data_IF_675886205633
#
_entry.id   IF_675886205633
#
_cell.length_a   1.000
_cell.length_b   1.000
_cell.length_c   1.000
_cell.angle_alpha   90.00
_cell.angle_beta   90.00
_cell.angle_gamma   90.00
#
_symmetry.space_group_name_H-M   'P 1'
#
loop_
_entity.id
_entity.type
_entity.pdbx_description
1 polymer ?
#
# COMPACT_ATOMS: atom_id res chain seq x y z
N UNK A 1 19.20 -7.07 -39.87
CA UNK A 1 18.34 -7.43 -40.08
C UNK A 1 18.31 -8.08 -37.64
N UNK A 2 18.15 -9.17 -37.89
CA UNK A 2 18.19 -10.17 -36.61
C UNK A 2 19.40 -9.30 -35.52
N UNK A 3 20.61 -9.23 -36.29
CA UNK A 3 21.92 -8.95 -35.63
C UNK A 3 22.13 -7.58 -35.22
N UNK A 4 21.62 -6.57 -36.11
CA UNK A 4 20.94 -4.90 -35.57
C UNK A 4 19.77 -4.88 -34.42
N UNK A 5 19.11 -5.61 -34.34
CA UNK A 5 17.93 -5.71 -33.48
C UNK A 5 18.63 -5.96 -32.10
N UNK A 6 19.74 -7.05 -32.03
CA UNK A 6 20.57 -7.02 -30.89
C UNK A 6 21.64 -6.29 -30.59
N UNK A 7 22.17 -5.60 -31.48
CA UNK A 7 23.05 -4.57 -31.42
C UNK A 7 22.03 -3.18 -30.29
N UNK A 8 20.90 -3.12 -31.12
CA UNK A 8 20.26 -2.05 -30.14
C UNK A 8 19.13 -2.59 -28.78
N UNK A 9 19.52 -3.91 -28.71
CA UNK A 9 19.48 -4.52 -27.34
C UNK A 9 20.65 -4.33 -26.35
N UNK A 10 21.56 -3.85 -26.59
CA UNK A 10 23.20 -3.32 -25.43
C UNK A 10 23.69 -4.69 -25.89
N UNK A 11 23.66 -5.79 -27.08
CA UNK A 11 24.41 -7.08 -27.46
C UNK A 11 25.71 -6.49 -27.84
N UNK A 12 27.22 -6.58 -27.42
CA UNK A 12 28.06 -6.66 -28.44
C UNK A 12 28.80 -7.43 -29.10
N UNK A 13 29.39 -7.32 -30.69
CA UNK A 13 29.69 -8.53 -30.83
C UNK A 13 31.47 -8.68 -30.72
N UNK A 14 31.64 -9.81 -30.73
CA UNK A 14 32.90 -10.17 -30.69
C UNK A 14 33.08 -11.06 -31.80
N UNK A 15 34.47 -11.12 -32.26
CA UNK A 15 34.88 -11.57 -33.72
C UNK A 15 35.28 -12.64 -33.09
N UNK A 16 34.73 -14.32 -33.65
CA UNK A 16 35.12 -15.73 -33.77
C UNK A 16 37.06 -15.39 -33.80
N UNK A 17 38.19 -14.60 -33.89
CA UNK A 17 39.06 -14.64 -33.79
C UNK A 17 39.82 -14.43 -32.10
N UNK A 18 38.56 -13.79 -32.18
CA UNK A 18 39.55 -13.34 -30.40
C UNK A 18 39.36 -14.71 -29.70
N UNK A 19 38.18 -15.45 -29.97
CA UNK A 19 37.52 -16.79 -28.82
C UNK A 19 38.65 -17.88 -29.05
N UNK A 20 39.25 -18.53 -27.86
CA UNK A 20 39.57 -19.65 -28.08
C UNK A 20 38.93 -20.87 -28.79
N UNK A 21 39.49 -21.98 -29.55
CA UNK A 21 38.91 -22.98 -30.41
C UNK A 21 38.18 -23.92 -28.92
N UNK A 22 39.21 -24.05 -27.53
CA UNK A 22 38.38 -24.39 -26.66
C UNK A 22 36.67 -23.96 -26.39
N UNK A 23 36.92 -22.71 -26.44
CA UNK A 23 35.52 -21.76 -25.83
C UNK A 23 34.50 -22.92 -26.30
N UNK A 24 34.36 -23.07 -27.68
CA UNK A 24 33.12 -23.55 -28.50
C UNK A 24 33.00 -24.96 -27.70
N UNK A 25 33.95 -26.05 -27.44
CA UNK A 25 33.48 -27.06 -27.01
C UNK A 25 33.06 -26.85 -25.70
N UNK A 26 33.42 -25.74 -24.60
CA UNK A 26 32.51 -25.90 -23.32
C UNK A 26 31.34 -25.32 -23.54
N UNK A 27 31.00 -24.54 -24.87
CA UNK A 27 29.87 -24.13 -24.61
C UNK A 27 28.74 -24.62 -25.33
N UNK A 28 29.22 -25.82 -26.24
CA UNK A 28 28.31 -27.18 -26.48
C UNK A 28 28.32 -27.78 -25.83
N UNK A 29 28.99 -27.82 -24.54
CA UNK A 29 28.79 -28.94 -23.37
C UNK A 29 27.82 -27.96 -22.21
N UNK A 30 27.90 -26.79 -22.02
CA UNK A 30 27.34 -26.27 -21.38
C UNK A 30 25.41 -26.08 -21.99
N UNK A 31 26.02 -26.49 -22.91
CA UNK A 31 24.40 -26.17 -24.18
C UNK A 31 23.82 -27.80 -24.05
N UNK A 32 24.64 -28.49 -23.96
CA UNK A 32 23.90 -29.87 -23.67
C UNK A 32 23.54 -29.96 -22.57
N UNK A 33 24.43 -29.64 -21.24
CA UNK A 33 23.91 -29.44 -20.23
C UNK A 33 22.18 -28.73 -19.69
N UNK A 34 22.46 -27.48 -20.42
CA UNK A 34 21.13 -27.15 -19.88
C UNK A 34 20.20 -27.77 -20.97
N UNK A 35 19.96 -27.92 -22.07
CA UNK A 35 19.18 -29.40 -22.73
C UNK A 35 18.56 -30.05 -22.09
N UNK A 36 19.91 -31.33 -21.25
CA UNK A 36 19.87 -32.05 -20.69
C UNK A 36 18.59 -31.95 -18.94
N UNK A 37 18.89 -30.63 -18.61
CA UNK A 37 18.32 -30.35 -17.18
C UNK A 37 16.77 -29.84 -17.80
N UNK A 38 16.46 -29.24 -19.10
CA UNK A 38 15.20 -28.85 -19.85
C UNK A 38 14.26 -29.99 -20.24
N UNK A 39 15.09 -31.03 -20.63
CA UNK A 39 14.53 -32.06 -20.88
C UNK A 39 14.24 -32.81 -19.93
N UNK A 40 14.85 -33.07 -18.17
CA UNK A 40 14.51 -33.79 -16.94
C UNK A 40 12.97 -32.66 -16.88
N UNK A 41 13.14 -31.48 -16.65
CA UNK A 41 12.55 -30.82 -16.25
C UNK A 41 10.84 -30.98 -17.26
N UNK A 42 10.72 -31.35 -18.16
CA UNK A 42 9.79 -30.92 -19.38
C UNK A 42 9.00 -32.40 -19.00
N UNK A 43 9.84 -33.61 -18.52
CA UNK A 43 9.33 -34.74 -18.01
C UNK A 43 8.61 -34.78 -16.96
N UNK A 44 8.78 -34.10 -15.78
CA UNK A 44 7.44 -33.62 -15.36
C UNK A 44 6.55 -33.59 -15.14
N UNK A 45 5.21 -34.37 -14.61
CA UNK A 45 4.02 -33.84 -14.84
C UNK A 45 3.60 -32.77 -14.67
N UNK A 46 3.18 -31.72 -15.82
CA UNK A 46 2.69 -31.00 -15.58
C UNK A 46 1.27 -30.80 -15.17
N UNK A 47 0.37 -32.08 -15.23
CA UNK A 47 -1.01 -32.34 -14.87
C UNK A 47 -1.28 -32.33 -13.32
N UNK A 48 -0.26 -32.30 -12.60
CA UNK A 48 -0.19 -32.86 -11.14
C UNK A 48 0.17 -31.73 -10.27
N UNK A 49 -0.12 -30.54 -10.48
CA UNK A 49 0.43 -29.66 -9.56
C UNK A 49 -0.98 -29.42 -8.37
N UNK A 50 -0.89 -30.11 -7.41
CA UNK A 50 -1.46 -29.87 -5.84
C UNK A 50 -1.75 -28.45 -5.36
N UNK A 51 -0.36 -27.46 -6.00
CA UNK A 51 -1.16 -25.98 -5.13
C UNK A 51 -2.11 -25.94 -6.28
N UNK A 52 -1.65 -25.75 -7.59
CA UNK A 52 -2.74 -25.24 -8.11
C UNK A 52 -4.45 -25.11 -7.81
N UNK A 53 -3.87 -27.15 -7.37
CA UNK A 53 -5.64 -27.88 -7.70
C UNK A 53 -6.43 -26.95 -6.49
N UNK A 54 -5.25 -26.75 -5.39
CA UNK A 54 -5.87 -26.02 -4.22
C UNK A 54 -6.11 -25.17 -3.82
N UNK A 55 -5.34 -24.34 -5.27
CA UNK A 55 -5.86 -22.70 -5.63
C UNK A 55 -6.81 -22.56 -5.50
N UNK A 56 -7.12 -23.22 -7.33
CA UNK A 56 -8.56 -23.25 -7.28
C UNK A 56 -9.86 -23.77 -6.54
N UNK A 57 -9.36 -24.61 -5.72
CA UNK A 57 -10.50 -24.97 -4.81
C UNK A 57 -11.21 -23.97 -3.73
N UNK A 58 -10.02 -23.45 -3.21
CA UNK A 58 -9.69 -22.30 -2.50
C UNK A 58 -10.55 -21.16 -2.82
N UNK A 59 -10.19 -20.70 -4.38
CA UNK A 59 -10.90 -19.40 -5.07
C UNK A 59 -12.39 -19.73 -5.52
N UNK A 60 -12.59 -20.93 -5.68
CA UNK A 60 -14.09 -21.35 -5.84
C UNK A 60 -14.94 -21.45 -4.80
N UNK A 61 -14.66 -21.91 -3.21
CA UNK A 61 -14.95 -21.23 -2.30
C UNK A 61 -15.01 -19.98 -1.78
N UNK A 62 -14.33 -19.18 -1.95
CA UNK A 62 -14.37 -17.79 -1.58
C UNK A 62 -15.36 -17.22 -2.22
N UNK A 63 -15.35 -17.39 -3.84
CA UNK A 63 -16.46 -16.51 -4.28
C UNK A 63 -18.01 -17.05 -4.02
N UNK A 64 -17.75 -18.55 -3.93
CA UNK A 64 -19.08 -19.17 -3.33
C UNK A 64 -19.97 -18.61 -1.94
N UNK A 65 -19.52 -18.35 -1.20
CA UNK A 65 -19.55 -17.70 0.04
C UNK A 65 -19.58 -16.32 -0.01
N UNK A 66 -18.43 -15.44 -0.61
CA UNK A 66 -18.84 -14.06 -0.57
C UNK A 66 -18.81 -13.67 -2.05
N UNK A 67 -19.53 -13.94 -3.13
CA UNK A 67 -19.39 -13.52 -4.30
C UNK A 67 -19.58 -12.49 -5.01
N UNK A 68 -19.32 -10.96 -3.83
CA UNK A 68 -18.92 -9.36 -4.38
C UNK A 68 -17.66 -9.17 -3.80
N UNK A 69 -17.34 -9.97 -3.09
CA UNK A 69 -15.61 -9.81 -2.58
C UNK A 69 -14.97 -10.35 -4.29
N UNK A 70 -13.95 -9.21 -4.22
CA UNK A 70 -12.88 -9.37 -5.00
C UNK A 70 -11.55 -9.87 -4.28
N UNK A 71 -10.85 -10.72 -5.41
CA UNK A 71 -9.63 -11.28 -5.38
C UNK A 71 -8.51 -10.93 -5.59
N UNK A 72 -7.26 -10.50 -5.62
CA UNK A 72 -6.09 -10.22 -5.46
C UNK A 72 -5.01 -11.11 -5.81
N UNK A 73 -3.93 -11.49 -6.76
CA UNK A 73 -3.10 -12.58 -6.50
C UNK A 73 -2.14 -12.06 -7.04
N UNK A 74 -0.75 -12.08 -6.35
CA UNK A 74 0.35 -11.84 -6.68
C UNK A 74 1.09 -12.61 -7.14
N UNK A 75 2.45 -12.38 -8.19
CA UNK A 75 3.11 -13.69 -8.46
C UNK A 75 4.91 -12.66 -9.02
N UNK A 76 5.90 -12.98 -8.37
CA UNK A 76 6.95 -12.62 -9.11
C UNK A 76 6.83 -12.65 -10.38
N UNK A 77 6.84 -13.76 -10.99
CA UNK A 77 7.16 -13.87 -12.15
C UNK A 77 5.62 -13.63 -13.47
N UNK A 78 6.39 -13.38 -14.36
CA UNK A 78 5.02 -12.98 -15.90
C UNK A 78 4.28 -14.31 -16.12
N UNK A 79 5.57 -15.52 -16.67
CA UNK A 79 5.07 -16.63 -16.95
C UNK A 79 4.40 -17.52 -15.58
N UNK A 80 4.57 -17.95 -14.71
CA UNK A 80 3.57 -17.91 -13.58
C UNK A 80 2.15 -17.10 -13.66
N UNK A 81 2.19 -15.58 -13.94
CA UNK A 81 0.62 -15.07 -14.10
C UNK A 81 0.07 -15.39 -15.36
N UNK A 82 0.88 -15.65 -16.34
CA UNK A 82 0.22 -16.37 -17.71
C UNK A 82 0.00 -17.86 -17.36
N UNK A 83 0.81 -18.61 -16.43
CA UNK A 83 -0.07 -19.96 -16.24
C UNK A 83 -1.13 -20.28 -14.87
N UNK A 84 -1.02 -19.29 -14.38
CA UNK A 84 -2.51 -19.07 -13.77
C UNK A 84 -3.69 -18.99 -14.67
N UNK A 85 -3.33 -17.80 -15.28
CA UNK A 85 -4.84 -16.98 -16.04
C UNK A 85 -5.47 -18.55 -17.25
N UNK A 86 -4.21 -19.39 -17.62
CA UNK A 86 -4.95 -20.41 -18.12
C UNK A 86 -5.45 -21.32 -17.45
N UNK A 87 -5.09 -21.36 -16.45
CA UNK A 87 -5.75 -22.86 -15.38
C UNK A 87 -6.79 -21.98 -15.16
N UNK A 88 -7.22 -21.04 -14.76
CA UNK A 88 -8.27 -20.22 -13.97
C UNK A 88 -9.25 -20.40 -14.72
N UNK A 89 -9.05 -19.85 -16.32
CA UNK A 89 -9.73 -19.61 -17.50
C UNK A 89 -10.79 -20.90 -17.56
N UNK A 90 -9.65 -21.98 -17.78
CA UNK A 90 -9.98 -23.23 -18.09
C UNK A 90 -11.09 -24.10 -16.73
N UNK A 91 -11.07 -23.27 -15.20
CA UNK A 91 -11.74 -23.61 -14.24
C UNK A 91 -12.92 -22.83 -14.06
N UNK A 92 -13.16 -21.56 -15.39
CA UNK A 92 -14.50 -20.94 -15.44
C UNK A 92 -14.41 -19.87 -14.41
N UNK A 93 -13.54 -19.40 -14.04
CA UNK A 93 -13.38 -18.33 -12.93
C UNK A 93 -13.07 -16.64 -13.70
N UNK A 94 -13.75 -16.21 -13.24
CA UNK A 94 -13.86 -14.62 -13.77
C UNK A 94 -12.80 -13.93 -13.48
N UNK A 95 -11.28 -14.46 -14.43
CA UNK A 95 -9.98 -13.77 -14.23
C UNK A 95 -9.55 -12.66 -14.99
N UNK A 96 -8.83 -12.14 -14.97
CA UNK A 96 -8.14 -10.71 -15.47
C UNK A 96 -6.80 -11.40 -14.81
N UNK A 97 -5.45 -11.33 -15.77
CA UNK A 97 -4.39 -10.83 -15.85
C UNK A 97 -3.58 -9.91 -16.51
N UNK A 98 -2.47 -8.85 -15.27
CA UNK A 98 -1.80 -8.09 -15.65
C UNK A 98 -0.64 -8.15 -15.65
N UNK A 99 0.61 -8.13 -16.32
CA UNK A 99 1.80 -7.92 -16.68
C UNK A 99 2.63 -6.51 -17.02
N UNK A 100 3.71 -6.44 -16.89
CA UNK A 100 4.75 -5.44 -17.52
C UNK A 100 4.14 -5.69 -19.29
N UNK A 101 4.22 -6.77 -19.61
CA UNK A 101 3.67 -7.30 -21.55
C UNK A 101 2.47 -6.74 -21.26
N UNK A 102 1.45 -7.03 -20.86
CA UNK A 102 0.03 -6.03 -20.69
C UNK A 102 -0.54 -4.80 -20.66
N UNK A 103 0.86 -4.22 -20.04
CA UNK A 103 0.67 -2.28 -19.74
C UNK A 103 -0.05 -1.72 -20.83
N UNK A 104 -1.40 -2.05 -21.66
CA UNK A 104 -1.69 -0.80 -22.29
C UNK A 104 -2.84 -0.13 -21.57
N UNK A 105 -2.79 0.91 -22.20
CA UNK A 105 -4.24 1.89 -21.67
C UNK A 105 -5.02 1.04 -21.36
N UNK A 106 -6.00 0.34 -22.42
CA UNK A 106 -7.38 -0.25 -22.26
C UNK A 106 -7.02 -1.12 -21.05
N UNK A 107 -6.20 -2.31 -20.52
CA UNK A 107 -5.78 -3.14 -19.63
C UNK A 107 -6.14 -1.98 -18.28
N UNK A 108 -5.49 -1.06 -18.33
CA UNK A 108 -5.32 -0.26 -17.00
C UNK A 108 -6.74 0.48 -16.48
N UNK A 109 -7.54 0.74 -17.96
CA UNK A 109 -8.64 1.15 -18.23
C UNK A 109 -9.38 -0.14 -17.20
N UNK A 110 -9.21 -1.31 -17.68
CA UNK A 110 -10.12 -2.66 -17.79
C UNK A 110 -10.18 -2.72 -15.89
N UNK A 111 -8.89 -2.93 -15.32
CA UNK A 111 -8.37 -2.78 -13.25
C UNK A 111 -8.64 -1.54 -13.43
N UNK A 112 -8.91 -0.51 -13.88
CA UNK A 112 -9.77 1.00 -13.13
C UNK A 112 -11.52 0.63 -12.62
N UNK A 113 -11.92 -0.03 -13.73
CA UNK A 113 -12.90 -0.31 -13.75
C UNK A 113 -14.17 -0.78 -12.74
N UNK A 114 -13.02 -2.26 -12.80
CA UNK A 114 -13.36 -3.21 -12.02
C UNK A 114 -13.29 -3.40 -10.58
N UNK A 115 -11.76 -2.70 -10.45
CA UNK A 115 -11.13 -3.03 -9.11
C UNK A 115 -10.81 -1.90 -8.32
N UNK A 116 -11.30 -0.72 -8.66
CA UNK A 116 -10.92 0.95 -8.40
C UNK A 116 -11.90 1.40 -7.61
N UNK A 117 -12.60 1.46 -6.11
CA UNK A 117 -13.68 2.00 -5.47
C UNK A 117 -13.41 3.50 -5.80
N UNK A 118 -12.56 4.36 -6.02
CA UNK A 118 -12.23 5.90 -6.54
C UNK A 118 -13.26 6.38 -8.00
N UNK A 119 -13.69 4.87 -8.86
CA UNK A 119 -14.36 5.35 -10.28
C UNK A 119 -15.55 5.51 -9.74
N UNK A 120 -16.36 6.31 -10.74
CA UNK A 120 -17.84 6.93 -10.32
C UNK A 120 -18.76 5.29 -10.34
N UNK A 121 -19.55 5.35 -9.55
CA UNK A 121 -20.47 4.21 -9.83
C UNK A 121 -21.10 3.67 -10.94
N UNK A 122 -21.32 4.56 -12.11
CA UNK A 122 -22.02 4.60 -12.99
C UNK A 122 -20.76 3.90 -14.12
N UNK A 123 -19.63 3.92 -14.08
CA UNK A 123 -18.27 2.93 -14.63
C UNK A 123 -18.07 2.19 -14.44
N UNK A 124 -18.49 1.85 -12.89
CA UNK A 124 -18.02 0.46 -12.16
C UNK A 124 -18.26 -0.60 -12.81
N UNK A 125 -17.46 -1.63 -12.87
CA UNK A 125 -17.87 -3.05 -13.59
C UNK A 125 -17.19 -4.14 -12.55
N UNK A 126 -18.21 -5.05 -13.11
CA UNK A 126 -18.14 -6.54 -12.24
C UNK A 126 -17.87 -7.51 -13.03
N UNK A 127 -16.86 -7.55 -14.08
CA UNK A 127 -16.57 -8.72 -15.37
C UNK A 127 -15.87 -9.29 -15.01
N UNK A 128 -14.96 -9.19 -14.13
CA UNK A 128 -13.69 -9.97 -13.13
C UNK A 128 -13.60 -9.84 -11.87
N UNK A 129 -14.12 -11.00 -11.23
CA UNK A 129 -13.60 -11.14 -9.70
C UNK A 129 -11.89 -11.19 -9.18
N UNK A 130 -11.71 -11.88 -10.06
CA UNK A 130 -10.05 -12.64 -9.51
C UNK A 130 -8.99 -11.77 -10.57
N UNK A 131 -8.05 -11.07 -10.08
CA UNK A 131 -6.60 -10.14 -10.20
C UNK A 131 -5.75 -10.99 -10.28
N UNK A 132 -4.69 -11.59 -11.58
CA UNK A 132 -3.67 -12.05 -11.50
C UNK A 132 -2.49 -11.58 -12.08
N UNK A 133 -1.71 -10.46 -11.52
CA UNK A 133 -0.53 -10.04 -12.13
C UNK A 133 0.39 -9.75 -10.86
N UNK A 134 1.49 -9.12 -11.87
CA UNK A 134 3.02 -9.06 -11.15
C UNK A 134 3.12 -7.72 -10.16
N UNK A 135 4.10 -7.27 -9.53
CA UNK A 135 4.01 -6.15 -8.76
C UNK A 135 4.27 -4.81 -10.04
N UNK A 136 3.78 -4.98 -11.29
CA UNK A 136 3.49 -3.86 -11.97
C UNK A 136 2.41 -3.31 -12.07
N UNK A 137 1.64 -3.86 -10.88
CA UNK A 137 -0.04 -3.18 -10.46
C UNK A 137 0.14 -3.13 -8.87
N UNK A 138 1.44 -3.42 -8.63
CA UNK A 138 1.56 -2.77 -7.00
C UNK A 138 1.95 -1.29 -6.61
N UNK A 139 2.35 -0.64 -7.74
CA UNK A 139 2.45 0.92 -7.67
C UNK A 139 2.02 1.16 -8.82
N UNK A 140 1.10 2.42 -8.04
CA UNK A 140 0.18 3.26 -8.85
C UNK A 140 -1.40 2.95 -9.30
N UNK A 141 -1.63 1.67 -8.83
CA UNK A 141 -3.09 1.45 -9.09
C UNK A 141 -3.62 1.28 -7.57
N UNK A 142 -5.10 2.03 -7.48
CA UNK A 142 -5.74 1.34 -6.41
C UNK A 142 -6.70 0.54 -6.55
N UNK A 143 -6.59 -0.54 -5.54
CA UNK A 143 -7.44 -1.57 -5.74
C UNK A 143 -7.72 -2.19 -4.98
N UNK A 144 -8.67 -0.89 -3.93
CA UNK A 144 -9.48 -1.13 -2.73
C UNK A 144 -10.69 -1.76 -2.70
N UNK A 145 -11.33 -1.98 -3.99
CA UNK A 145 -12.70 -3.08 -4.34
C UNK A 145 -12.29 -4.51 -3.92
N UNK A 146 -11.37 -5.04 -4.05
CA UNK A 146 -10.65 -6.08 -3.26
C UNK A 146 -10.41 -5.95 -2.02
N UNK A 147 -11.25 -7.74 -1.39
CA UNK A 147 -11.29 -7.99 -0.24
C UNK A 147 -10.14 -8.82 0.35
N UNK A 148 -9.53 -9.49 -0.67
CA UNK A 148 -8.46 -10.44 -0.48
C UNK A 148 -7.54 -10.79 -1.38
N UNK A 149 -6.21 -10.85 -0.36
CA UNK A 149 -5.22 -10.61 -1.44
C UNK A 149 -4.73 -12.25 -0.92
N UNK A 150 -4.14 -12.81 -2.50
CA UNK A 150 -3.23 -13.59 -2.52
C UNK A 150 -1.82 -13.65 -2.82
N UNK A 151 -0.82 -13.93 -2.10
CA UNK A 151 0.79 -13.73 -2.60
C UNK A 151 1.27 -14.87 -3.11
N UNK A 152 1.41 -15.52 -3.88
CA UNK A 152 1.17 -16.68 -4.84
C UNK A 152 2.39 -17.47 -4.42
N UNK A 153 3.60 -16.43 -4.40
CA UNK A 153 4.92 -16.74 -4.25
C UNK A 153 5.60 -15.71 -2.78
N UNK A 154 5.99 -15.77 -2.05
CA UNK A 154 6.80 -14.98 -1.01
C UNK A 154 7.94 -14.11 -1.58
N UNK A 155 7.81 -12.64 -1.61
CA UNK A 155 9.06 -11.83 -1.63
C UNK A 155 9.76 -11.90 -1.02
N UNK A 156 11.41 -12.01 -1.22
CA UNK A 156 12.26 -11.94 -0.44
C UNK A 156 12.21 -10.71 0.20
N UNK A 157 11.71 -9.57 -0.59
CA UNK A 157 11.69 -8.11 0.33
C UNK A 157 10.17 -7.94 0.91
N UNK A 158 9.90 -7.91 2.44
CA UNK A 158 8.64 -8.39 3.19
C UNK A 158 8.09 -6.68 2.92
N UNK A 159 8.73 -5.49 2.18
CA UNK A 159 8.09 -4.82 2.17
C UNK A 159 7.46 -4.46 1.52
N UNK A 160 7.92 -5.08 0.00
CA UNK A 160 6.64 -5.61 -1.32
C UNK A 160 5.06 -6.27 -0.87
N UNK A 161 5.27 -6.63 0.10
CA UNK A 161 3.97 -7.11 0.47
C UNK A 161 2.94 -5.92 1.63
N UNK A 162 3.92 -5.37 2.14
CA UNK A 162 3.10 -4.33 2.97
C UNK A 162 2.60 -3.06 1.67
N UNK A 163 3.33 -3.10 0.90
CA UNK A 163 2.99 -2.08 0.20
C UNK A 163 2.02 -2.64 -1.04
N UNK A 164 1.87 -3.85 -1.36
CA UNK A 164 0.30 -4.50 -1.84
C UNK A 164 -1.03 -4.19 -0.93
N UNK A 165 -0.48 -5.02 -0.05
CA UNK A 165 -1.75 -4.20 1.33
C UNK A 165 -2.19 -3.12 1.35
N UNK A 166 -1.21 -2.14 1.24
CA UNK A 166 -1.62 -0.81 0.93
C UNK A 166 -2.55 -0.40 -0.09
N UNK A 167 -1.99 -0.77 -1.27
CA UNK A 167 -3.33 -0.56 -2.27
C UNK A 167 -4.36 -1.03 -2.37
N UNK A 168 -4.92 -1.43 -1.41
CA UNK A 168 -6.29 -2.03 -0.77
C UNK A 168 -6.67 -1.38 0.37
N UNK A 169 -6.28 -1.70 1.73
CA UNK A 169 -6.30 -0.80 2.50
C UNK A 169 -6.20 0.53 2.66
N UNK A 170 -6.33 1.28 2.03
CA UNK A 170 -6.79 3.08 2.14
C UNK A 170 -7.49 3.30 3.29
N UNK A 171 -6.60 4.48 4.11
CA UNK A 171 -7.91 5.28 5.47
C UNK A 171 -8.90 5.58 5.00
N UNK A 172 -8.61 5.96 3.81
CA UNK A 172 -10.46 7.23 3.55
C UNK A 172 -11.18 6.60 2.92
N UNK A 173 -11.50 5.47 2.69
CA UNK A 173 -12.85 4.38 2.48
C UNK A 173 -12.48 3.07 2.43
N UNK A 174 -13.41 2.14 3.48
CA UNK A 174 -12.68 1.18 4.25
C UNK A 174 -14.37 0.50 3.11
N UNK A 175 -13.70 -0.39 2.23
CA UNK A 175 -15.00 -1.34 1.27
C UNK A 175 -15.21 -2.51 2.34
N UNK A 176 -14.24 -2.95 2.78
CA UNK A 176 -14.41 -4.23 3.89
C UNK A 176 -13.90 -3.75 5.54
N UNK A 177 -14.93 -4.12 5.98
CA UNK A 177 -14.15 -4.20 7.83
C UNK A 177 -13.12 -5.16 7.80
N UNK A 178 -13.14 -6.27 7.27
CA UNK A 178 -11.87 -7.52 7.08
C UNK A 178 -11.56 -7.65 6.19
N UNK A 179 -9.26 -7.47 6.19
CA UNK A 179 -9.20 -7.75 4.97
C UNK A 179 -8.29 -9.42 4.79
N UNK A 180 -8.24 -10.34 4.13
CA UNK A 180 -7.96 -11.81 4.13
C UNK A 180 -6.19 -11.51 3.47
N UNK A 181 -5.55 -11.93 3.79
CA UNK A 181 -3.95 -11.89 3.25
C UNK A 181 -3.87 -13.20 3.37
N UNK A 182 -3.29 -13.98 2.41
CA UNK A 182 -3.04 -15.23 1.99
C UNK A 182 -1.94 -15.55 1.65
N UNK A 183 -0.81 -16.23 2.26
CA UNK A 183 0.97 -16.38 1.77
C UNK A 183 1.61 -17.47 1.58
N UNK A 184 1.51 -18.05 0.30
CA UNK A 184 1.99 -19.37 0.06
C UNK A 184 3.81 -19.54 0.30
N UNK A 185 4.28 -20.43 1.40
CA UNK A 185 5.25 -20.67 1.87
C UNK A 185 6.07 -21.40 0.30
N UNK A 186 7.24 -21.77 0.53
CA UNK A 186 7.95 -22.64 -0.33
C UNK A 186 7.65 -24.36 0.49
N UNK A 187 7.70 -25.33 0.15
CA UNK A 187 7.56 -27.14 0.53
C UNK A 187 8.65 -26.69 1.78
N UNK A 188 8.99 -27.76 2.76
CA UNK A 188 10.30 -27.97 3.82
C UNK A 188 11.63 -28.08 3.03
N UNK A 189 11.49 -28.55 1.79
CA UNK A 189 12.96 -28.92 0.90
C UNK A 189 12.95 -28.11 0.34
N UNK A 190 11.91 -26.83 -0.65
CA UNK A 190 11.88 -25.57 -0.75
C UNK A 190 13.09 -24.61 -0.03
N UNK A 191 12.55 -24.77 1.36
CA UNK A 191 12.49 -23.87 2.18
C UNK A 191 14.32 -23.82 2.92
N UNK A 192 14.69 -25.28 2.57
CA UNK A 192 15.95 -25.53 3.07
C UNK A 192 16.94 -24.95 2.33
N UNK A 193 16.74 -24.73 1.08
CA UNK A 193 17.71 -24.47 0.31
C UNK A 193 17.77 -23.02 0.12
N UNK A 194 16.58 -22.52 -0.10
CA UNK A 194 15.92 -20.74 -0.30
C UNK A 194 16.19 -20.34 1.23
N UNK A 195 15.81 -20.16 2.20
CA UNK A 195 15.40 -19.95 3.56
C UNK A 195 14.16 -18.65 3.29
N UNK A 196 13.64 -18.32 2.12
CA UNK A 196 12.98 -17.65 1.80
C UNK A 196 12.17 -17.01 3.38
N UNK A 197 11.01 -17.94 3.56
CA UNK A 197 10.21 -17.80 4.72
C UNK A 197 11.16 -17.29 6.19
N UNK A 198 12.03 -17.75 6.80
CA UNK A 198 13.11 -17.34 7.55
C UNK A 198 13.14 -16.23 7.64
N UNK A 199 14.39 -15.94 6.20
CA UNK A 199 14.67 -14.52 6.25
C UNK A 199 13.61 -13.25 6.05
N UNK A 200 12.38 -13.98 5.14
CA UNK A 200 11.08 -12.73 5.36
C UNK A 200 10.71 -12.58 6.33
N UNK A 201 10.23 -13.44 7.40
CA UNK A 201 10.39 -13.43 8.88
C UNK A 201 10.65 -12.35 9.70
N UNK A 202 12.69 -12.78 9.64
CA UNK A 202 13.05 -12.23 10.10
C UNK A 202 13.21 -10.62 9.96
N UNK A 203 13.08 -10.17 8.87
CA UNK A 203 13.00 -8.67 7.90
C UNK A 203 11.93 -8.22 8.30
N UNK A 204 10.58 -8.99 8.42
CA UNK A 204 9.47 -8.35 9.19
C UNK A 204 9.22 -7.68 10.35
N UNK A 205 9.92 -9.05 11.27
CA UNK A 205 10.24 -8.68 12.18
C UNK A 205 10.95 -7.59 12.88
N UNK A 206 12.17 -6.86 12.57
CA UNK A 206 12.70 -6.16 12.26
C UNK A 206 11.64 -4.34 11.78
N UNK A 207 10.92 -4.59 10.93
CA UNK A 207 10.10 -3.72 10.10
C UNK A 207 8.85 -2.96 11.42
N UNK A 208 8.50 -3.90 11.99
CA UNK A 208 7.41 -4.18 12.64
C UNK A 208 8.12 -3.21 14.21
N UNK A 209 9.15 -3.63 14.77
CA UNK A 209 10.38 -3.46 15.73
C UNK A 209 10.30 -1.83 15.19
N UNK A 210 10.94 -1.53 14.46
CA UNK A 210 11.03 -0.08 13.84
C UNK A 210 10.23 0.78 13.79
N UNK A 211 9.12 0.52 13.09
CA UNK A 211 7.82 1.20 12.76
C UNK A 211 6.89 1.34 13.34
N UNK A 212 6.22 0.24 13.88
CA UNK A 212 5.42 -0.05 14.62
C UNK A 212 4.19 -0.15 13.94
N UNK A 213 3.85 -1.37 13.44
CA UNK A 213 2.71 -1.40 11.93
C UNK A 213 1.23 -2.02 12.78
N UNK A 214 0.08 -1.91 12.19
CA UNK A 214 -1.16 -2.06 12.99
C UNK A 214 -1.71 -3.31 12.51
N UNK A 215 -1.18 -3.97 11.58
CA UNK A 215 -1.19 -4.94 10.50
C UNK A 215 -0.70 -6.13 10.51
N UNK A 216 -1.11 -7.73 10.60
CA UNK A 216 -0.53 -8.67 10.08
C UNK A 216 -0.48 -8.91 8.95
N UNK A 217 0.76 -9.29 8.71
CA UNK A 217 0.81 -8.80 7.00
C UNK A 217 1.19 -10.70 6.99
N UNK A 218 2.57 -11.07 6.86
CA UNK A 218 2.98 -12.78 6.82
C UNK A 218 2.33 -13.92 7.10
N UNK A 219 2.58 -13.48 8.69
CA UNK A 219 1.78 -14.88 9.31
C UNK A 219 0.97 -14.41 10.51
N UNK A 220 -0.10 -15.61 11.00
CA UNK A 220 -0.95 -15.80 11.73
C UNK A 220 -0.48 -15.27 13.35
N UNK A 221 0.87 -15.47 13.49
CA UNK A 221 1.37 -15.35 14.79
C UNK A 221 2.74 -14.49 15.00
N UNK A 222 2.62 -13.41 14.25
CA UNK A 222 2.42 -12.11 14.46
C UNK A 222 2.60 -11.59 15.80
N UNK A 223 3.75 -11.20 16.38
CA UNK A 223 3.51 -10.51 17.55
C UNK A 223 3.83 -8.94 17.01
N UNK A 224 2.90 -8.03 16.98
CA UNK A 224 2.63 -6.89 16.85
C UNK A 224 3.16 -5.85 17.98
N UNK A 225 4.58 -6.08 18.08
CA UNK A 225 5.09 -5.25 19.25
C UNK A 225 5.68 -3.74 18.67
N UNK A 226 4.76 -2.80 19.09
CA UNK A 226 5.33 -1.38 18.69
C UNK A 226 6.36 -1.15 19.80
N UNK A 227 7.43 -1.05 19.57
CA UNK A 227 8.47 -0.74 20.79
C UNK A 227 8.51 0.74 21.20
N UNK A 228 7.58 1.34 20.34
CA UNK A 228 7.53 3.05 20.43
C UNK A 228 6.04 2.82 20.30
N UNK A 229 4.72 2.17 19.96
CA UNK A 229 3.42 2.94 20.14
C UNK A 229 3.05 3.27 21.73
N UNK A 230 3.98 3.65 22.61
CA UNK A 230 4.07 4.41 24.05
C UNK A 230 4.69 5.48 23.82
N UNK A 231 5.72 5.35 23.12
CA UNK A 231 6.26 7.30 22.44
C UNK A 231 5.83 7.78 21.43
N UNK A 232 5.23 6.84 20.56
CA UNK A 232 4.59 7.47 19.96
C UNK A 232 3.28 7.98 20.05
N UNK A 233 2.31 7.34 20.77
CA UNK A 233 1.94 8.14 21.73
C UNK A 233 2.21 8.84 22.61
N UNK A 234 3.07 9.15 22.91
CA UNK A 234 3.61 10.49 23.46
C UNK A 234 3.61 11.14 22.75
N UNK A 235 4.55 11.15 22.11
CA UNK A 235 5.03 12.00 21.03
C UNK A 235 3.58 12.47 20.26
N UNK A 236 2.72 12.11 20.01
CA UNK A 236 1.40 12.23 19.50
C UNK A 236 0.84 12.98 20.64
N UNK A 237 0.70 12.74 21.45
CA UNK A 237 0.01 13.35 23.03
C UNK A 237 1.21 14.77 23.10
N UNK A 238 2.57 15.16 22.86
CA UNK A 238 3.15 15.85 22.95
C UNK A 238 2.50 16.67 21.70
N UNK A 239 3.02 16.68 20.24
CA UNK A 239 2.31 16.83 19.36
C UNK A 239 0.70 17.90 19.26
N UNK A 240 -0.09 16.57 20.12
CA UNK A 240 -1.43 17.16 20.19
C UNK A 240 -1.51 17.84 21.84
N UNK A 241 -0.84 19.20 21.62
CA UNK A 241 -1.16 19.75 22.72
C UNK A 241 -1.98 20.74 21.87
N UNK A 242 -3.32 20.57 22.24
CA UNK A 242 -4.44 21.35 21.75
C UNK A 242 -3.48 23.05 21.51
N UNK A 243 -3.48 23.83 20.40
CA UNK A 243 -3.14 24.76 20.27
C UNK A 243 -3.91 25.79 21.40
N UNK A 244 -3.22 26.49 22.00
CA UNK A 244 -3.83 27.49 22.94
C UNK A 244 -5.16 28.07 22.53
N UNK A 245 -5.17 28.59 21.10
CA UNK A 245 -5.84 29.19 20.03
C UNK A 245 -7.03 28.33 19.93
N UNK A 246 -7.14 26.83 19.39
CA UNK A 246 -8.12 26.21 19.15
C UNK A 246 -9.38 26.33 19.84
N UNK A 247 -9.55 26.66 21.11
CA UNK A 247 -10.35 26.67 21.86
C UNK A 247 -11.20 27.60 21.36
N UNK A 248 -10.65 29.12 21.89
CA UNK A 248 -10.61 30.22 21.14
C UNK A 248 -10.98 30.78 20.03
N UNK A 249 -10.56 29.73 18.87
CA UNK A 249 -11.33 29.60 17.84
C UNK A 249 -12.33 28.71 17.07
N UNK A 250 -12.43 27.59 17.87
CA UNK A 250 -13.82 27.33 18.10
C UNK A 250 -14.92 28.20 18.30
N UNK A 251 -14.95 28.70 19.15
CA UNK A 251 -15.53 29.43 20.25
C UNK A 251 -15.79 30.84 18.88
N UNK A 252 -14.59 31.46 18.51
CA UNK A 252 -14.50 32.07 17.76
C UNK A 252 -15.63 32.21 16.58
N UNK A 253 -15.69 30.84 15.85
CA UNK A 253 -16.37 30.28 14.52
C UNK A 253 -18.03 30.42 14.96
N UNK A 254 -18.18 30.27 16.31
CA UNK A 254 -19.31 29.92 16.45
C UNK A 254 -20.36 31.18 16.90
N UNK A 255 -19.20 31.86 17.24
CA UNK A 255 -19.82 33.67 17.07
C UNK A 255 -19.27 34.25 15.90
N UNK A 256 -19.26 33.94 14.49
CA UNK A 256 -18.63 34.20 13.58
C UNK A 256 -20.48 34.62 12.72
N UNK A 257 -21.37 34.09 12.90
CA UNK A 257 -22.91 34.53 12.43
C UNK A 257 -23.85 35.02 13.55
N UNK A 258 -23.26 34.92 14.87
CA UNK A 258 -23.92 35.29 15.78
C UNK A 258 -24.41 36.65 15.20
N UNK A 259 -25.69 37.01 16.12
CA UNK A 259 -26.36 38.58 16.09
C UNK A 259 -25.75 39.56 16.99
N UNK A 260 -25.06 38.94 17.98
CA UNK A 260 -23.93 39.51 18.60
C UNK A 260 -22.44 39.91 18.20
N UNK A 261 -22.38 39.20 17.80
CA UNK A 261 -20.93 39.68 16.67
C UNK A 261 -21.16 40.98 15.92
N UNK A 262 -22.50 40.79 14.43
CA UNK A 262 -22.96 41.74 13.84
C UNK A 262 -23.45 43.31 14.26
N UNK A 263 -24.10 43.04 16.17
CA UNK A 263 -23.89 44.26 17.02
C UNK A 263 -22.71 44.55 17.26
N UNK A 264 -21.55 44.00 17.48
CA UNK A 264 -20.11 44.54 17.83
C UNK A 264 -19.64 45.12 16.62
N UNK A 265 -19.68 44.57 15.39
CA UNK A 265 -19.15 44.89 14.16
C UNK A 265 -19.86 46.29 13.96
N UNK A 266 -21.15 46.86 14.24
CA UNK A 266 -21.74 48.14 14.15
C UNK A 266 -20.92 49.23 15.02
N UNK A 267 -20.37 48.62 16.22
CA UNK A 267 -20.28 49.77 17.00
C UNK A 267 -19.55 51.07 16.52
N UNK A 268 -19.28 52.02 16.68
CA UNK A 268 -18.30 53.47 16.34
C UNK A 268 -16.93 52.79 16.73
N UNK A 269 -16.22 53.09 15.94
CA UNK A 269 -14.55 53.12 16.05
C UNK A 269 -14.10 54.17 17.40
N UNK A 270 -13.00 53.44 18.50
CA UNK A 270 -13.01 53.91 19.41
C UNK A 270 -13.77 53.87 21.03
N UNK A 271 -15.17 52.75 20.46
CA UNK A 271 -16.22 52.51 21.25
C UNK A 271 -14.86 51.56 22.58
N UNK A 272 -14.83 52.42 23.89
CA UNK A 272 -14.32 51.24 25.20
C UNK A 272 -14.95 50.82 26.25
N UNK A 273 -14.58 49.65 26.23
CA UNK A 273 -15.38 48.92 27.30
C UNK A 273 -15.27 49.07 28.65
N UNK A 274 -16.51 48.82 29.61
CA UNK A 274 -15.66 48.69 30.85
C UNK A 274 -16.71 47.72 31.36
N UNK A 275 -15.67 46.87 32.31
CA UNK A 275 -16.16 45.98 32.92
C UNK A 275 -16.62 46.32 34.35
N UNK A 276 -17.36 45.95 35.16
CA UNK A 276 -17.40 46.45 37.00
C UNK A 276 -17.52 45.12 37.67
N UNK A 277 -15.89 44.94 38.27
CA UNK A 277 -15.78 43.97 39.02
C UNK A 277 -15.52 44.51 40.36
N UNK A 278 -15.78 43.95 41.75
CA UNK A 278 -15.68 44.25 42.61
C UNK A 278 -14.02 43.83 43.25
N UNK A 279 -12.99 44.75 42.75
CA UNK A 279 -11.31 44.46 42.98
C UNK A 279 -11.07 45.08 44.32
N UNK A 280 -10.06 44.83 44.56
CA UNK A 280 -9.57 45.12 45.88
C UNK A 280 -8.61 45.75 45.49
N UNK A 281 -8.20 46.62 44.61
CA UNK A 281 -7.64 48.51 44.05
C UNK A 281 -8.85 48.68 42.97
N UNK A 282 -9.11 50.10 42.64
CA UNK A 282 -9.72 50.74 41.77
C UNK A 282 -8.90 51.58 40.77
N UNK A 283 -8.91 50.50 39.44
CA UNK A 283 -7.86 51.34 38.44
C UNK A 283 -8.12 51.35 37.15
N UNK A 284 -7.95 52.20 36.04
CA UNK A 284 -7.68 51.70 34.69
C UNK A 284 -6.98 50.50 34.04
N UNK A 285 -6.79 49.75 33.78
CA UNK A 285 -6.64 48.87 32.99
C UNK A 285 -6.69 48.98 31.70
N UNK A 286 -5.56 49.52 31.07
CA UNK A 286 -5.28 50.02 29.33
C UNK A 286 -4.55 49.01 28.58
N UNK A 287 -5.47 48.23 27.57
CA UNK A 287 -4.55 47.45 26.80
C UNK A 287 -4.49 47.95 25.33
N UNK A 288 -3.23 48.14 24.81
CA UNK A 288 -2.74 48.53 23.30
C UNK A 288 -2.22 47.30 22.52
N UNK A 289 -2.40 46.99 21.59
CA UNK A 289 -1.87 46.23 20.55
C UNK A 289 -1.52 47.14 19.28
N UNK A 290 -0.34 47.11 18.96
CA UNK A 290 0.33 47.37 18.04
C UNK A 290 1.45 46.26 16.81
N UNK A 291 0.75 45.14 15.83
CA UNK A 291 0.68 44.45 14.98
C UNK A 291 1.19 42.95 16.05
N UNK A 292 2.02 42.81 16.52
CA UNK A 292 2.56 41.52 17.42
C UNK A 292 2.82 41.90 18.56
N UNK A 293 2.92 43.18 18.82
CA UNK A 293 3.47 44.21 20.73
C UNK A 293 1.99 44.53 21.06
N UNK A 294 2.07 43.48 22.63
CA UNK A 294 0.91 44.14 23.36
C UNK A 294 1.15 44.61 24.39
N UNK A 295 0.65 45.87 25.01
CA UNK A 295 0.98 46.20 26.74
C UNK A 295 -0.27 46.39 27.19
N UNK A 296 -0.20 45.90 28.48
CA UNK A 296 -1.01 46.46 29.71
C UNK A 296 -0.22 47.48 30.67
N UNK A 297 -1.15 48.28 30.72
CA UNK A 297 -0.85 49.50 31.98
C UNK A 297 -1.88 49.71 33.07
N UNK A 298 -2.06 49.08 33.97
CA UNK A 298 -2.94 49.62 35.35
C UNK A 298 -2.67 50.78 35.47
N UNK A 299 -3.50 51.75 35.48
CA UNK A 299 -3.39 52.85 36.42
C UNK A 299 -4.18 53.31 37.65
N UNK A 300 -3.80 54.22 38.83
CA UNK A 300 -4.47 53.89 39.89
C UNK A 300 -4.39 55.16 40.43
N UNK A 301 -5.13 55.84 41.41
CA UNK A 301 -5.11 56.69 41.73
C UNK A 301 -4.41 57.45 42.24
N UNK A 302 -3.40 56.70 42.59
CA UNK A 302 -2.10 57.23 43.32
C UNK A 302 -0.72 57.41 42.38
N UNK A 303 -0.80 57.48 41.08
CA UNK A 303 0.39 57.82 39.93
C UNK A 303 -0.13 57.44 38.74
#
# INVERSE_FOLDING_TARGET
AAIEKLQTRGLFEIKTEYLQDDFFRELDEDIQLLQDLKNEWEAIEKDNDPKLKEFINILKKQLKEDPARKIIVFSQFADTINYLEKNLKEANLPVFSYTALKATTSNKETIRTNFDAGCEENEQKDDYKILVATDAISEGYNLHRAGTIFNYDIPYNPTRIIQRVGRINRINKKVFDKLFIFNYFPTDIGENETRIQEISTLKMTMIHAIMGEDTKVLNSNEELQAFFTEQYKTIIETNEQKSWSTEYYATLHEFTDSPDLKKALSLPLRSKIRRKTSLSQRGVLVFAKKGNDFVFKFANNNN
#
